data_IF_940867011602
#
_entry.id   IF_940867011602
#
_cell.length_a   1.000
_cell.length_b   1.000
_cell.length_c   1.000
_cell.angle_alpha   90.00
_cell.angle_beta   90.00
_cell.angle_gamma   90.00
#
_symmetry.space_group_name_H-M   'P 1'
#
loop_
_entity.id
_entity.type
_entity.pdbx_description
1 polymer ?
#
# COMPACT_ATOMS: atom_id res chain seq x y z
N UNK A 1 -11.68 -49.11 -2.98
CA UNK A 1 -10.49 -49.70 -3.68
C UNK A 1 -11.37 -48.74 -5.20
N UNK A 2 -10.57 -48.67 -5.63
CA UNK A 2 -10.20 -48.40 -7.20
C UNK A 2 -9.61 -47.12 -7.84
N UNK A 3 -8.58 -47.55 -8.27
CA UNK A 3 -7.64 -46.65 -8.60
C UNK A 3 -7.77 -46.24 -10.61
N UNK A 4 -7.54 -45.70 -10.62
CA UNK A 4 -7.20 -45.31 -12.45
C UNK A 4 -6.15 -44.60 -12.36
N UNK A 5 -4.80 -44.95 -12.73
CA UNK A 5 -3.86 -44.39 -13.99
C UNK A 5 -4.19 -44.52 -14.97
N UNK A 6 -3.50 -43.64 -15.14
CA UNK A 6 -3.60 -43.30 -17.59
C UNK A 6 -2.67 -42.15 -17.77
N UNK A 7 -1.11 -42.13 -17.40
CA UNK A 7 -0.51 -41.77 -19.05
C UNK A 7 -0.53 -39.90 -19.79
N UNK A 8 0.39 -39.56 -19.76
CA UNK A 8 1.67 -39.15 -20.35
C UNK A 8 1.07 -38.56 -21.55
N UNK A 9 1.24 -37.00 -21.87
CA UNK A 9 1.22 -36.00 -23.04
C UNK A 9 2.23 -34.90 -23.06
N UNK A 10 3.03 -35.69 -23.10
CA UNK A 10 4.38 -34.29 -24.27
C UNK A 10 3.34 -33.12 -25.00
N UNK A 11 3.48 -32.13 -25.03
CA UNK A 11 3.32 -31.42 -26.21
C UNK A 11 3.90 -29.76 -25.98
N UNK A 12 5.37 -30.00 -27.02
CA UNK A 12 6.19 -29.01 -27.16
C UNK A 12 5.19 -28.58 -28.59
N UNK A 13 5.01 -26.83 -28.89
CA UNK A 13 5.54 -26.39 -30.04
C UNK A 13 5.09 -24.99 -29.88
N UNK A 14 6.15 -24.25 -29.40
CA UNK A 14 6.48 -23.57 -30.80
C UNK A 14 5.49 -22.04 -31.10
N UNK A 15 5.46 -20.95 -30.46
CA UNK A 15 4.55 -19.61 -30.85
C UNK A 15 5.93 -18.42 -30.94
N UNK A 16 6.37 -18.08 -32.33
CA UNK A 16 6.67 -17.18 -32.96
C UNK A 16 5.76 -15.98 -32.54
N UNK A 17 6.82 -14.58 -31.77
CA UNK A 17 6.25 -13.39 -31.02
C UNK A 17 7.20 -12.40 -32.07
N UNK A 18 6.60 -11.85 -33.71
CA UNK A 18 7.68 -10.40 -34.10
C UNK A 18 6.04 -10.38 -34.56
N UNK A 19 5.56 -9.04 -33.89
CA UNK A 19 4.53 -8.16 -34.27
C UNK A 19 4.02 -7.80 -33.82
N UNK A 20 3.37 -6.22 -33.25
CA UNK A 20 3.03 -5.57 -32.96
C UNK A 20 3.14 -4.40 -32.78
N UNK A 21 3.07 -3.19 -33.58
CA UNK A 21 2.84 -1.70 -33.97
C UNK A 21 2.16 -1.39 -32.36
N UNK A 22 2.52 0.19 -31.83
CA UNK A 22 1.96 0.55 -30.50
C UNK A 22 1.23 1.66 -31.06
N UNK A 23 -0.20 1.54 -30.86
CA UNK A 23 -1.22 2.39 -31.06
C UNK A 23 -1.23 3.70 -30.60
N UNK A 24 -0.99 4.73 -30.92
CA UNK A 24 -1.18 6.25 -30.71
C UNK A 24 -2.79 6.28 -29.98
N UNK A 25 -2.46 6.53 -28.68
CA UNK A 25 -4.27 6.46 -27.85
C UNK A 25 -4.21 7.39 -26.90
N UNK A 26 -4.41 8.60 -26.40
CA UNK A 26 -4.65 9.69 -25.46
C UNK A 26 -4.91 9.14 -24.39
N UNK A 27 -4.17 9.52 -23.03
CA UNK A 27 -5.30 9.42 -22.26
C UNK A 27 -4.68 10.35 -20.73
N UNK A 28 -4.54 11.03 -20.71
CA UNK A 28 -3.86 12.37 -19.83
C UNK A 28 -4.80 12.60 -18.60
N UNK A 29 -4.00 12.54 -17.53
CA UNK A 29 -4.33 13.03 -16.34
C UNK A 29 -3.23 12.44 -14.79
N UNK A 30 -2.26 12.54 -14.36
CA UNK A 30 -2.28 13.32 -13.27
C UNK A 30 -0.45 13.44 -12.93
N UNK A 31 -0.35 15.20 -12.95
CA UNK A 31 1.19 15.40 -12.63
C UNK A 31 1.94 14.74 -11.16
N UNK A 32 2.85 14.31 -11.85
CA UNK A 32 4.27 14.50 -10.98
C UNK A 32 5.42 14.61 -11.81
N UNK A 33 5.71 16.00 -12.35
CA UNK A 33 6.54 16.19 -13.34
C UNK A 33 8.04 15.26 -12.97
N UNK A 34 8.12 14.47 -14.25
CA UNK A 34 9.89 14.16 -13.66
C UNK A 34 10.13 14.90 -15.36
N UNK A 35 11.03 16.22 -14.34
CA UNK A 35 11.52 16.92 -15.32
C UNK A 35 12.57 16.04 -15.61
N UNK A 36 12.55 15.97 -17.19
CA UNK A 36 14.08 16.21 -17.77
C UNK A 36 15.25 16.09 -16.77
N UNK A 37 15.85 14.86 -16.73
CA UNK A 37 17.02 14.73 -15.49
C UNK A 37 18.27 15.98 -15.85
N UNK A 38 18.57 16.93 -15.33
CA UNK A 38 19.24 18.16 -15.42
C UNK A 38 20.82 17.44 -14.96
N UNK A 39 21.81 16.65 -15.01
CA UNK A 39 23.17 16.25 -14.70
C UNK A 39 23.12 17.15 -13.53
N UNK A 40 23.41 18.47 -13.74
CA UNK A 40 23.94 19.11 -12.74
C UNK A 40 22.57 19.27 -10.83
N UNK A 41 21.87 18.70 -11.29
CA UNK A 41 20.44 18.69 -10.10
C UNK A 41 20.74 17.10 -9.76
N UNK A 42 21.59 16.25 -10.39
CA UNK A 42 21.42 14.89 -9.67
C UNK A 42 21.70 14.69 -8.36
N UNK A 43 22.72 15.57 -7.71
CA UNK A 43 22.75 14.89 -6.10
C UNK A 43 21.84 15.73 -5.11
N UNK A 44 21.33 16.83 -6.09
CA UNK A 44 20.03 17.19 -4.67
C UNK A 44 18.60 16.61 -5.08
N UNK A 45 18.60 15.65 -6.39
CA UNK A 45 17.68 15.44 -6.70
C UNK A 45 17.26 13.85 -6.42
N UNK A 46 18.50 12.96 -5.99
CA UNK A 46 19.08 11.76 -5.12
C UNK A 46 18.49 12.36 -3.82
N UNK A 47 19.03 12.98 -3.36
CA UNK A 47 18.77 13.38 -1.72
C UNK A 47 16.91 13.54 -0.93
N UNK A 48 16.64 14.31 -2.47
CA UNK A 48 15.31 14.50 -2.22
C UNK A 48 14.71 13.59 -2.37
N UNK A 49 15.09 12.36 -3.81
CA UNK A 49 14.41 11.34 -3.98
C UNK A 49 13.67 10.20 -2.17
N UNK A 50 14.90 9.83 -1.81
CA UNK A 50 15.68 9.06 -1.15
C UNK A 50 14.63 10.00 0.31
N UNK A 51 14.24 10.65 0.61
CA UNK A 51 14.02 11.42 1.46
C UNK A 51 12.22 10.96 1.62
N UNK A 52 11.54 11.49 0.25
CA UNK A 52 10.64 11.08 -0.15
C UNK A 52 10.28 9.57 0.00
N UNK A 53 10.98 8.49 -0.66
CA UNK A 53 10.71 6.72 -0.33
C UNK A 53 10.82 6.72 1.15
N UNK A 54 11.70 7.41 2.17
CA UNK A 54 11.50 7.47 3.62
C UNK A 54 10.45 7.87 4.13
N UNK A 55 9.73 8.78 3.65
CA UNK A 55 8.81 9.30 4.49
C UNK A 55 7.51 8.54 4.11
N UNK A 56 7.46 7.89 2.90
CA UNK A 56 6.42 7.19 2.06
C UNK A 56 6.40 5.76 2.77
N UNK A 57 7.41 5.31 3.00
CA UNK A 57 8.02 4.08 3.63
C UNK A 57 7.20 3.94 5.52
N UNK A 58 7.64 4.95 5.66
CA UNK A 58 6.98 5.32 7.36
C UNK A 58 5.47 5.49 7.25
N UNK A 59 4.58 5.61 6.65
CA UNK A 59 3.06 5.65 6.17
C UNK A 59 2.84 4.76 6.28
N UNK A 60 3.47 3.84 5.39
CA UNK A 60 2.99 2.38 5.02
C UNK A 60 2.92 1.34 6.12
N UNK A 61 4.36 1.34 6.94
CA UNK A 61 4.85 0.93 8.06
C UNK A 61 3.41 1.50 9.15
N UNK A 62 3.43 2.73 9.47
CA UNK A 62 2.68 2.82 10.14
C UNK A 62 0.90 2.73 10.32
N UNK A 63 -0.02 2.49 9.03
CA UNK A 63 -0.70 2.17 8.58
C UNK A 63 -1.31 0.50 8.64
N UNK A 64 0.30 -0.32 8.03
CA UNK A 64 -0.21 -2.00 8.47
C UNK A 64 0.35 -2.08 10.15
N UNK A 65 1.03 -1.45 11.00
CA UNK A 65 0.52 -1.29 12.55
C UNK A 65 -0.23 -1.47 12.59
N UNK A 66 -1.41 -0.42 12.44
CA UNK A 66 -2.36 -0.27 13.07
C UNK A 66 -3.43 -1.36 12.57
N UNK A 67 -3.69 -1.66 11.33
CA UNK A 67 -4.18 -2.74 10.86
C UNK A 67 -3.87 -4.16 11.42
N UNK A 68 -2.51 -4.35 11.48
CA UNK A 68 -2.62 -5.90 12.67
C UNK A 68 -2.83 -5.19 14.30
N UNK A 69 -2.80 -4.21 14.77
CA UNK A 69 -3.37 -4.36 15.97
C UNK A 69 -5.13 -4.14 16.07
N UNK A 70 -5.44 -4.30 15.35
CA UNK A 70 -6.60 -4.48 14.99
C UNK A 70 -7.51 -6.01 14.87
N UNK A 71 -6.27 -6.57 14.29
CA UNK A 71 -6.67 -7.90 13.59
C UNK A 71 -6.63 -8.75 15.34
N UNK A 72 -5.28 -8.22 15.82
CA UNK A 72 -4.95 -9.33 17.01
C UNK A 72 -5.96 -8.42 17.96
N UNK A 73 -6.44 -7.34 18.61
CA UNK A 73 -7.85 -7.06 19.13
C UNK A 73 -8.76 -7.99 18.44
N UNK A 74 -9.01 -7.89 17.14
CA UNK A 74 -10.07 -9.07 16.90
C UNK A 74 -10.24 -10.05 17.30
N UNK A 75 -9.48 -10.93 17.28
CA UNK A 75 -8.52 -12.16 17.50
C UNK A 75 -8.88 -12.48 19.18
N UNK A 76 -8.33 -11.26 19.81
CA UNK A 76 -8.61 -11.45 21.54
C UNK A 76 -9.73 -11.53 22.04
N UNK A 77 -10.45 -10.37 21.63
CA UNK A 77 -11.44 -9.87 22.27
C UNK A 77 -13.05 -10.28 21.46
N UNK A 78 -12.75 -10.93 20.53
CA UNK A 78 -13.91 -11.97 20.31
C UNK A 78 -14.75 -10.30 18.96
N UNK A 79 -14.33 -9.17 19.58
CA UNK A 79 -15.17 -8.21 18.60
C UNK A 79 -13.89 -6.87 18.07
N UNK A 80 -14.41 -6.33 17.27
CA UNK A 80 -13.54 -4.82 16.96
C UNK A 80 -13.25 -4.24 17.70
N UNK A 81 -12.52 -3.33 17.48
CA UNK A 81 -12.24 -2.26 18.48
C UNK A 81 -13.58 -1.27 17.99
N UNK A 82 -14.11 -0.29 18.72
CA UNK A 82 -14.98 0.66 18.58
C UNK A 82 -14.15 2.43 18.03
N UNK A 83 -13.18 2.06 18.45
CA UNK A 83 -12.29 3.66 17.74
C UNK A 83 -10.70 2.70 18.13
N UNK A 84 -9.99 3.31 17.67
CA UNK A 84 -8.44 2.94 17.36
C UNK A 84 -7.94 3.33 18.76
N UNK A 85 -8.05 4.05 19.27
CA UNK A 85 -8.05 4.56 21.31
C UNK A 85 -7.66 3.31 22.06
N UNK A 86 -8.78 2.29 21.64
CA UNK A 86 -8.87 0.87 22.52
C UNK A 86 -7.83 0.38 22.47
N UNK A 87 -7.17 0.60 21.33
CA UNK A 87 -6.29 -0.22 21.14
C UNK A 87 -4.84 -0.35 21.98
N UNK A 88 -5.12 1.13 22.45
CA UNK A 88 -3.80 1.89 23.49
C UNK A 88 -4.39 1.45 24.96
N UNK A 89 -5.29 1.52 24.99
CA UNK A 89 -6.12 1.55 26.19
C UNK A 89 -6.54 -0.18 27.08
N UNK A 90 -6.74 -0.96 25.81
CA UNK A 90 -6.46 -2.42 25.86
C UNK A 90 -4.65 -2.95 25.84
N UNK A 91 -3.57 -2.02 25.50
CA UNK A 91 -2.35 -2.44 25.43
C UNK A 91 -2.35 -3.19 24.28
N UNK A 92 -2.90 -2.98 23.23
CA UNK A 92 -2.29 -4.12 22.07
C UNK A 92 -1.46 -2.57 20.95
N UNK A 93 -1.69 -1.37 21.35
CA UNK A 93 -0.47 -0.28 21.35
C UNK A 93 -0.50 0.15 22.34
N UNK A 94 1.27 0.38 22.31
CA UNK A 94 1.94 1.39 23.16
C UNK A 94 1.33 2.62 23.50
N UNK A 95 1.28 2.89 21.85
CA UNK A 95 0.56 4.86 21.94
C UNK A 95 0.15 4.45 20.29
N UNK A 96 -0.87 5.45 19.75
CA UNK A 96 -1.33 5.44 18.53
C UNK A 96 -0.16 6.21 17.59
N UNK A 97 0.62 5.49 16.56
CA UNK A 97 1.37 6.00 15.50
C UNK A 97 0.68 8.18 15.26
N UNK A 98 2.08 8.46 14.63
CA UNK A 98 1.65 9.49 14.28
C UNK A 98 0.96 9.50 12.83
N UNK A 99 -0.01 10.24 12.41
CA UNK A 99 -0.55 10.16 10.83
C UNK A 99 0.44 11.25 10.19
N UNK A 100 0.81 10.73 8.93
CA UNK A 100 1.47 11.95 8.19
C UNK A 100 0.89 13.52 8.01
N UNK A 101 1.90 14.28 7.98
CA UNK A 101 1.68 15.28 7.71
C UNK A 101 0.19 15.94 6.65
N UNK A 102 -0.57 16.46 6.99
CA UNK A 102 -1.75 17.06 6.18
C UNK A 102 -2.58 16.04 6.13
N UNK A 103 -2.69 14.75 6.74
CA UNK A 103 -3.33 13.12 7.01
C UNK A 103 -3.90 12.94 8.47
N UNK A 104 -4.81 12.14 8.36
CA UNK A 104 -5.66 11.31 9.88
C UNK A 104 -5.77 10.31 9.44
N UNK A 105 -5.54 9.03 10.32
CA UNK A 105 -6.53 7.77 10.22
C UNK A 105 -7.92 8.09 10.30
N UNK A 106 -8.64 7.58 9.26
CA UNK A 106 -9.62 7.06 9.51
C UNK A 106 -9.84 5.76 9.54
N UNK A 107 -10.73 5.63 10.80
CA UNK A 107 -11.22 4.09 11.32
C UNK A 107 -12.73 3.69 11.33
N UNK A 108 -12.90 2.42 10.38
CA UNK A 108 -14.42 2.30 10.45
C UNK A 108 -14.43 0.86 11.56
N UNK A 109 -15.79 1.20 12.39
CA UNK A 109 -15.47 -0.24 13.53
C UNK A 109 -16.08 -1.18 13.26
N UNK A 110 -17.20 -0.90 11.89
CA UNK A 110 -18.40 -1.79 11.53
C UNK A 110 -17.29 -3.12 10.91
N UNK A 111 -16.25 -2.73 9.76
CA UNK A 111 -15.64 -3.17 8.66
C UNK A 111 -14.15 -3.73 9.43
N UNK A 112 -13.90 -2.94 10.63
CA UNK A 112 -12.28 -3.02 10.83
C UNK A 112 -11.13 -2.39 9.73
N UNK A 113 -11.77 -1.38 8.76
CA UNK A 113 -10.71 -1.07 7.97
C UNK A 113 -9.87 -0.14 8.31
N UNK A 114 -9.23 0.42 8.14
CA UNK A 114 -8.16 1.75 8.30
C UNK A 114 -7.30 2.55 7.02
N UNK A 115 -7.44 3.69 6.96
CA UNK A 115 -7.06 4.37 6.01
C UNK A 115 -6.48 6.40 6.17
N UNK A 116 -5.82 6.00 5.51
CA UNK A 116 -5.27 7.82 5.22
C UNK A 116 -6.11 8.78 4.59
N UNK A 117 -7.00 10.26 4.93
CA UNK A 117 -7.44 10.41 4.01
C UNK A 117 -7.17 12.04 4.80
N UNK A 118 -6.72 13.29 3.49
CA UNK A 118 -6.59 14.62 4.15
C UNK A 118 -6.77 15.06 5.13
N UNK A 119 -5.82 15.61 6.02
CA UNK A 119 -6.79 16.93 6.70
C UNK A 119 -7.03 18.20 6.42
N UNK A 120 -8.44 18.36 5.69
CA UNK A 120 -8.49 19.59 4.46
C UNK A 120 -7.25 20.70 5.63
N UNK A 121 -6.71 20.91 4.99
CA UNK A 121 -6.21 22.43 5.23
C UNK A 121 -7.04 23.51 5.03
N UNK A 122 -7.45 23.97 5.73
CA UNK A 122 -8.10 25.58 6.01
C UNK A 122 -7.17 26.05 4.89
N UNK A 123 -7.47 27.19 4.01
CA UNK A 123 -6.83 27.79 2.72
C UNK A 123 -6.03 28.92 3.86
#
# INVERSE_FOLDING_TARGET
MKRAIGTLGVAVLVGAGCGGEPKEGAGEGASGGTKSGNPLTAPVDYLGAVGQAQRQAAQVVDLSNLQHAIRTFEAGEGRRPGRLEELVEEGYLPRLPAAPAGQRFQYDPRTGSVGLVAQGGTP
#
